data_IF_373404402759
#
_entry.id   IF_373404402759
#
_cell.length_a   1.000
_cell.length_b   1.000
_cell.length_c   1.000
_cell.angle_alpha   90.00
_cell.angle_beta   90.00
_cell.angle_gamma   90.00
#
_symmetry.space_group_name_H-M   'P 1'
#
loop_
_entity.id
_entity.type
_entity.pdbx_description
1 polymer ?
#
# COMPACT_ATOMS: atom_id res chain seq x y z
N UNK A 1 13.30 -20.17 -38.81
CA UNK A 1 13.29 -18.79 -38.11
C UNK A 1 14.24 -19.09 -37.20
N UNK A 2 15.31 -18.24 -36.99
CA UNK A 2 16.83 -18.74 -36.14
C UNK A 2 15.77 -17.81 -35.04
N UNK A 3 15.71 -18.63 -33.78
CA UNK A 3 15.32 -17.75 -32.36
C UNK A 3 16.37 -17.21 -31.84
N UNK A 4 16.35 -15.79 -31.98
CA UNK A 4 17.99 -15.08 -31.16
C UNK A 4 17.84 -15.17 -29.45
N UNK A 5 19.26 -15.64 -29.34
CA UNK A 5 19.26 -16.12 -28.50
C UNK A 5 19.19 -15.34 -27.59
N UNK A 6 17.98 -15.14 -26.64
CA UNK A 6 18.69 -14.36 -25.14
C UNK A 6 19.85 -14.79 -24.28
N UNK A 7 20.62 -14.33 -24.36
CA UNK A 7 21.57 -14.53 -23.60
C UNK A 7 21.38 -13.78 -22.28
N UNK A 8 20.82 -14.54 -21.32
CA UNK A 8 20.98 -14.36 -19.79
C UNK A 8 21.56 -13.21 -19.07
N UNK A 9 21.13 -11.66 -18.80
CA UNK A 9 21.18 -10.64 -18.70
C UNK A 9 22.16 -11.58 -16.88
N UNK A 10 23.04 -11.93 -16.72
CA UNK A 10 23.78 -12.44 -15.24
C UNK A 10 24.54 -11.30 -14.59
N UNK A 11 23.72 -10.79 -14.15
CA UNK A 11 23.74 -9.86 -12.44
C UNK A 11 23.05 -10.38 -11.58
N UNK A 12 22.80 -11.42 -10.65
CA UNK A 12 22.14 -11.60 -9.67
C UNK A 12 21.97 -10.31 -8.81
N UNK A 13 20.76 -9.02 -9.24
CA UNK A 13 20.40 -8.84 -8.42
C UNK A 13 19.52 -9.50 -7.06
N UNK A 14 20.37 -9.76 -6.34
CA UNK A 14 20.03 -10.07 -4.60
C UNK A 14 19.09 -9.31 -4.71
N UNK A 15 17.35 -9.75 -4.96
CA UNK A 15 16.30 -9.34 -5.03
C UNK A 15 16.30 -9.36 -3.51
N UNK A 16 16.70 -8.12 -3.13
CA UNK A 16 16.49 -8.37 -1.57
C UNK A 16 15.32 -8.92 -0.98
N UNK A 17 15.21 -9.93 -0.16
CA UNK A 17 13.64 -10.56 -0.09
C UNK A 17 12.11 -9.85 0.00
N UNK A 18 12.35 -9.02 0.46
CA UNK A 18 11.71 -7.49 0.75
C UNK A 18 10.55 -7.99 -0.29
N UNK A 19 10.83 -7.89 -1.81
CA UNK A 19 9.65 -8.06 -2.67
C UNK A 19 9.29 -9.42 -2.89
N UNK A 20 9.46 -10.62 -2.67
CA UNK A 20 9.01 -11.67 -2.87
C UNK A 20 7.93 -11.73 -1.54
N UNK A 21 8.65 -11.51 0.07
CA UNK A 21 7.83 -11.16 1.23
C UNK A 21 6.48 -10.26 1.05
N UNK A 22 6.61 -9.17 0.54
CA UNK A 22 5.50 -8.01 0.17
C UNK A 22 4.57 -8.62 -0.75
N UNK A 23 5.34 -9.50 -2.17
CA UNK A 23 4.17 -10.49 -2.12
C UNK A 23 3.35 -11.32 -1.51
N UNK A 24 4.06 -12.57 -0.77
CA UNK A 24 3.21 -13.08 -0.13
C UNK A 24 2.66 -12.46 0.91
N UNK A 25 2.81 -11.53 1.27
CA UNK A 25 1.89 -10.72 2.16
C UNK A 25 0.54 -10.28 1.97
N UNK A 26 1.05 -9.51 0.75
CA UNK A 26 -0.56 -9.30 0.02
C UNK A 26 -1.03 -10.75 -0.65
N UNK A 27 -0.77 -11.31 -0.99
CA UNK A 27 -1.64 -12.87 -1.40
C UNK A 27 -2.00 -13.43 -0.22
N UNK A 28 -1.56 -13.17 1.10
CA UNK A 28 -2.68 -13.40 2.40
C UNK A 28 -3.65 -12.78 2.60
N UNK A 29 -3.51 -11.28 2.30
CA UNK A 29 -5.00 -10.72 2.27
C UNK A 29 -5.33 -10.45 3.38
N UNK A 30 -4.90 -10.85 4.56
CA UNK A 30 -5.23 -10.71 5.69
C UNK A 30 -4.49 -9.11 6.59
N UNK A 31 -5.20 -8.19 7.32
CA UNK A 31 -4.97 -6.84 7.67
C UNK A 31 -3.35 -6.98 8.64
N UNK A 32 -3.67 -8.28 9.40
CA UNK A 32 -2.31 -8.57 10.58
C UNK A 32 -1.19 -9.02 9.68
N UNK A 33 -1.10 -9.51 8.75
CA UNK A 33 0.15 -10.23 7.96
C UNK A 33 0.96 -9.08 7.19
N UNK A 34 -0.25 -7.85 6.76
CA UNK A 34 0.67 -6.76 6.61
C UNK A 34 1.65 -5.83 7.73
N UNK A 35 0.54 -5.77 9.09
CA UNK A 35 0.61 -5.30 9.69
C UNK A 35 1.94 -6.15 10.58
N UNK A 36 2.22 -6.98 10.65
CA UNK A 36 3.66 -7.65 10.74
C UNK A 36 4.69 -7.34 9.84
N UNK A 37 4.09 -7.18 9.05
CA UNK A 37 5.23 -6.83 7.72
C UNK A 37 6.01 -5.56 8.31
N UNK A 38 4.79 -4.56 7.96
CA UNK A 38 5.13 -3.23 8.63
C UNK A 38 6.01 -3.02 9.47
N UNK A 39 5.69 -3.42 10.20
CA UNK A 39 6.35 -3.67 12.22
C UNK A 39 8.02 -4.08 11.78
N UNK A 40 7.65 -4.94 11.14
CA UNK A 40 9.25 -5.82 11.11
C UNK A 40 10.08 -4.95 10.00
N UNK A 41 9.53 -4.39 8.38
CA UNK A 41 10.16 -3.79 7.60
C UNK A 41 10.46 -2.54 7.69
N UNK A 42 9.73 -2.06 8.46
CA UNK A 42 9.76 -0.31 8.69
C UNK A 42 10.31 0.02 10.10
N UNK A 43 10.25 -0.76 11.38
CA UNK A 43 10.74 -1.28 12.45
C UNK A 43 9.51 -0.06 13.81
N UNK A 44 8.92 0.03 12.99
CA UNK A 44 7.54 0.74 13.92
C UNK A 44 6.95 -0.18 14.67
N UNK A 45 5.82 0.78 15.39
CA UNK A 45 4.78 0.15 15.69
C UNK A 45 3.49 0.39 14.77
N UNK A 46 2.65 -0.58 14.62
CA UNK A 46 1.43 0.02 13.64
C UNK A 46 0.23 -0.35 14.10
N UNK A 47 -0.53 0.33 14.08
CA UNK A 47 -1.96 0.26 14.75
C UNK A 47 -3.01 -0.24 13.78
N UNK A 48 -3.55 -1.50 14.76
CA UNK A 48 -4.16 -2.95 13.70
C UNK A 48 -5.48 -2.16 13.72
N UNK A 49 -6.20 -1.24 13.76
CA UNK A 49 -7.42 -0.59 14.03
C UNK A 49 -7.41 0.10 12.20
N UNK A 50 -6.19 0.70 12.38
CA UNK A 50 -5.51 1.67 11.22
C UNK A 50 -5.91 1.26 10.25
N UNK A 51 -5.25 -0.13 10.03
CA UNK A 51 -4.57 -1.33 8.87
C UNK A 51 -6.43 -1.56 8.49
N UNK A 52 -7.14 -1.95 9.82
CA UNK A 52 -8.37 -3.38 9.10
C UNK A 52 -9.20 -1.39 8.38
N UNK A 53 -9.19 -0.76 8.74
CA UNK A 53 -9.86 0.77 8.39
C UNK A 53 -9.72 1.00 6.59
N UNK A 54 -8.08 0.82 6.45
CA UNK A 54 -7.46 0.99 5.07
C UNK A 54 -8.14 -0.68 4.10
N UNK A 55 -8.15 -1.85 5.02
CA UNK A 55 -7.95 -3.21 4.54
C UNK A 55 -9.62 -3.03 4.09
N UNK A 56 -10.46 -2.23 4.82
CA UNK A 56 -12.22 -2.39 4.63
C UNK A 56 -12.73 -1.42 3.47
N UNK A 57 -11.44 -0.67 2.39
CA UNK A 57 -11.46 0.41 1.90
C UNK A 57 -12.36 1.85 2.66
N UNK A 58 -12.23 1.72 3.82
CA UNK A 58 -13.38 3.39 4.45
C UNK A 58 -12.75 4.20 3.97
N UNK A 59 -13.02 5.31 3.39
CA UNK A 59 -12.79 7.01 3.76
C UNK A 59 -11.97 6.68 4.35
N UNK A 60 -10.71 7.96 4.25
CA UNK A 60 -9.11 7.85 4.78
C UNK A 60 -9.38 8.81 5.34
N UNK A 61 -9.18 9.16 6.90
CA UNK A 61 -9.10 10.27 7.75
C UNK A 61 -7.91 10.51 8.08
N UNK A 62 -8.08 11.87 8.86
CA UNK A 62 -6.78 12.54 9.67
C UNK A 62 -6.55 11.49 10.57
N UNK A 63 -7.61 10.96 11.44
CA UNK A 63 -7.10 10.32 12.31
C UNK A 63 -6.09 9.15 12.22
N UNK A 64 -6.62 8.36 11.20
CA UNK A 64 -5.91 7.23 10.55
C UNK A 64 -4.63 7.04 10.04
N UNK A 65 -4.46 8.45 9.56
CA UNK A 65 -3.18 9.09 8.57
C UNK A 65 -2.35 8.85 10.32
N UNK A 66 -2.70 9.87 10.93
CA UNK A 66 -1.75 9.83 11.84
C UNK A 66 -1.38 9.08 13.06
N UNK A 67 -2.20 7.63 13.21
CA UNK A 67 -1.76 6.80 13.56
C UNK A 67 -1.22 5.70 13.57
N UNK A 68 -0.62 5.82 11.85
CA UNK A 68 -0.02 5.20 11.29
C UNK A 68 2.02 6.20 10.54
N UNK A 69 1.28 7.04 10.47
CA UNK A 69 2.66 8.37 10.53
C UNK A 69 2.07 9.51 11.03
N UNK A 70 2.29 9.78 11.83
CA UNK A 70 1.92 11.30 12.61
C UNK A 70 2.55 12.46 11.54
N UNK A 71 3.90 12.22 11.08
CA UNK A 71 4.30 13.49 10.52
C UNK A 71 4.30 14.03 9.25
N UNK A 72 2.52 12.95 8.62
CA UNK A 72 1.85 12.91 7.45
C UNK A 72 0.22 13.55 7.72
N UNK A 73 0.33 14.69 6.96
CA UNK A 73 -1.36 15.10 7.31
C UNK A 73 -1.89 14.62 5.65
N UNK A 74 -3.17 14.45 6.03
CA UNK A 74 -3.74 14.12 5.09
C UNK A 74 -4.75 14.77 3.92
N UNK A 75 -3.99 16.28 4.00
CA UNK A 75 -4.12 16.97 3.14
C UNK A 75 -2.89 17.22 2.40
N UNK A 76 -1.93 16.67 2.32
CA UNK A 76 -0.40 16.27 1.47
C UNK A 76 -0.82 14.67 0.85
N UNK A 77 -1.85 13.94 1.26
CA UNK A 77 -1.77 12.53 0.33
C UNK A 77 -3.05 13.15 -0.93
N UNK A 78 -3.99 14.43 -0.85
CA UNK A 78 -4.90 14.40 -1.26
C UNK A 78 -4.68 13.83 -3.20
N UNK A 79 -3.70 14.39 -3.52
CA UNK A 79 -3.32 14.32 -4.72
C UNK A 79 -3.01 12.57 -5.22
N UNK A 80 -2.50 11.62 -4.25
CA UNK A 80 -1.97 10.57 -4.29
C UNK A 80 -3.56 9.67 -4.10
N UNK A 81 -4.43 10.42 -3.58
CA UNK A 81 -5.68 9.83 -2.93
C UNK A 81 -6.19 9.77 -4.49
N UNK A 82 -6.55 10.81 -5.25
CA UNK A 82 -6.90 11.18 -6.51
C UNK A 82 -6.60 9.89 -7.25
N UNK A 83 -5.10 10.15 -7.83
CA UNK A 83 -4.53 9.05 -8.60
C UNK A 83 -4.67 7.89 -8.13
N UNK A 84 -4.85 6.80 -7.26
CA UNK A 84 -5.18 5.69 -6.82
C UNK A 84 -6.62 5.18 -6.56
N UNK A 85 -7.83 6.51 -6.85
CA UNK A 85 -8.86 6.06 -6.30
C UNK A 85 -9.20 6.29 -5.09
N UNK A 86 -8.43 6.29 -4.28
CA UNK A 86 -8.76 5.88 -2.79
C UNK A 86 -10.03 6.83 -2.00
N UNK A 87 -11.23 6.05 -1.23
CA UNK A 87 -12.10 7.23 -0.73
C UNK A 87 -11.86 8.15 0.16
N UNK A 88 -11.96 9.27 0.08
CA UNK A 88 -11.70 10.17 1.01
C UNK A 88 -13.10 11.02 1.81
N UNK A 89 -13.28 11.34 2.90
CA UNK A 89 -14.45 11.69 3.52
C UNK A 89 -14.98 13.24 2.22
N UNK A 90 -15.92 12.87 1.76
CA UNK A 90 -16.85 13.70 1.03
C UNK A 90 -16.42 13.57 -0.50
N UNK A 91 -15.85 12.40 -1.21
CA UNK A 91 -16.16 11.77 -2.07
C UNK A 91 -17.33 11.53 -2.85
N UNK A 92 -17.98 11.38 -2.22
CA UNK A 92 -19.52 10.44 -2.41
C UNK A 92 -20.39 11.72 -2.95
N UNK A 93 -20.14 12.62 -3.66
CA UNK A 93 -21.02 13.63 -4.43
C UNK A 93 -20.39 14.03 -5.83
N UNK A 94 -19.77 13.17 -6.39
CA UNK A 94 -19.18 13.51 -7.83
C UNK A 94 -19.22 12.64 -8.80
N UNK A 95 -20.39 11.47 -8.93
CA UNK A 95 -20.19 10.66 -9.96
C UNK A 95 -21.87 10.66 -10.21
N UNK A 96 -22.50 11.13 -11.39
CA UNK A 96 -23.93 10.59 -11.63
C UNK A 96 -24.57 12.15 -12.43
N UNK A 97 -23.59 12.98 -13.57
CA UNK A 97 -24.68 13.60 -14.16
C UNK A 97 -24.09 13.95 -15.35
N UNK A 98 -24.15 13.01 -16.74
CA UNK A 98 -24.19 13.75 -18.05
C UNK A 98 -23.67 12.17 -18.86
#
# INVERSE_FOLDING_TARGET
MRAGSIEALAESVEDGGSTEWLCDVLADGRPEAYQQFAEEYYEVTTDIEAIHHIHALQPLTQSVVSALNPDVELVDLADDLAQIGYPVPGAEATSGTT
#
